data_IF_330056388425
#
_entry.id   IF_330056388425
#
_cell.length_a   1.000
_cell.length_b   1.000
_cell.length_c   1.000
_cell.angle_alpha   90.00
_cell.angle_beta   90.00
_cell.angle_gamma   90.00
#
_symmetry.space_group_name_H-M   'P 1'
#
loop_
_entity.id
_entity.type
_entity.pdbx_description
1 polymer ?
#
# COMPACT_ATOMS: atom_id res chain seq x y z
N UNK A 1 -43.17 -61.70 6.83
CA UNK A 1 -43.52 -61.13 7.46
C UNK A 1 -41.62 -60.35 8.19
N UNK A 2 -41.34 -59.44 7.15
CA UNK A 2 -41.01 -57.57 7.21
C UNK A 2 -40.98 -57.29 8.47
N UNK A 3 -39.51 -57.15 8.54
CA UNK A 3 -39.13 -55.18 8.57
C UNK A 3 -37.41 -55.56 8.16
N UNK A 4 -36.84 -54.87 6.77
CA UNK A 4 -35.82 -54.24 6.80
C UNK A 4 -35.06 -53.64 7.32
N UNK A 5 -33.27 -53.44 7.39
CA UNK A 5 -32.74 -52.90 7.65
C UNK A 5 -31.58 -52.75 6.53
N UNK A 6 -31.71 -51.94 5.69
CA UNK A 6 -31.16 -51.38 4.55
C UNK A 6 -29.63 -50.76 5.02
N UNK A 7 -28.52 -51.32 5.12
CA UNK A 7 -27.51 -51.02 5.17
C UNK A 7 -27.13 -50.85 3.19
N UNK A 8 -26.51 -49.55 2.80
CA UNK A 8 -26.42 -49.66 1.26
C UNK A 8 -25.06 -49.77 1.31
N UNK A 9 -24.60 -51.01 0.98
CA UNK A 9 -22.74 -50.97 0.65
C UNK A 9 -22.84 -50.45 -0.97
N UNK A 10 -22.64 -49.43 -1.16
CA UNK A 10 -22.08 -49.07 -2.29
C UNK A 10 -20.39 -48.79 -1.97
N UNK A 11 -20.11 -49.57 -3.57
CA UNK A 11 -19.02 -49.97 -3.81
C UNK A 11 -18.08 -48.88 -3.44
N UNK A 12 -16.78 -49.21 -3.09
CA UNK A 12 -15.32 -48.78 -3.26
C UNK A 12 -14.70 -48.79 -4.88
N UNK A 13 -14.77 -47.79 -5.27
CA UNK A 13 -14.15 -47.56 -6.93
C UNK A 13 -13.06 -46.46 -6.15
N UNK A 14 -12.35 -47.47 -6.66
CA UNK A 14 -10.60 -46.86 -6.42
C UNK A 14 -10.68 -45.68 -7.47
N UNK A 15 -11.21 -44.49 -7.50
CA UNK A 15 -10.51 -43.07 -8.22
C UNK A 15 -9.17 -43.07 -7.59
N UNK A 16 -8.88 -43.64 -9.00
CA UNK A 16 -7.35 -43.45 -9.62
C UNK A 16 -6.75 -41.67 -8.90
N UNK A 17 -5.66 -42.15 -8.29
CA UNK A 17 -4.64 -40.59 -8.02
C UNK A 17 -4.23 -40.20 -8.89
N UNK A 18 -5.44 -39.34 -10.46
CA UNK A 18 -4.83 -37.98 -10.91
C UNK A 18 -4.47 -36.98 -9.85
N UNK A 19 -3.61 -37.28 -9.45
CA UNK A 19 -2.49 -35.71 -9.25
C UNK A 19 -3.65 -34.54 -10.21
N UNK A 20 -4.23 -34.16 -9.00
CA UNK A 20 -4.60 -32.62 -8.64
C UNK A 20 -3.57 -31.93 -8.96
N UNK A 21 -3.14 -31.43 -10.02
CA UNK A 21 -1.81 -30.34 -10.09
C UNK A 21 -2.53 -29.03 -9.65
N UNK A 22 -2.54 -29.16 -8.36
CA UNK A 22 -3.48 -27.80 -7.85
C UNK A 22 -3.34 -26.64 -8.97
N UNK A 23 -4.42 -26.14 -8.85
CA UNK A 23 -4.42 -24.43 -9.51
C UNK A 23 -3.64 -23.60 -8.17
N UNK A 24 -3.06 -23.99 -7.73
CA UNK A 24 -1.75 -23.04 -6.83
C UNK A 24 -0.67 -23.29 -7.11
N UNK A 25 -0.11 -24.03 -8.26
CA UNK A 25 1.51 -23.92 -8.92
C UNK A 25 0.97 -22.96 -10.05
N UNK A 26 0.09 -22.38 -10.67
CA UNK A 26 -0.02 -21.33 -11.46
C UNK A 26 0.37 -19.94 -10.72
N UNK A 27 0.53 -19.92 -9.93
CA UNK A 27 1.22 -18.50 -9.17
C UNK A 27 2.37 -18.10 -8.62
N UNK A 28 3.61 -18.78 -9.53
CA UNK A 28 4.77 -18.33 -10.14
C UNK A 28 4.90 -17.48 -10.84
N UNK A 29 4.75 -16.36 -10.07
CA UNK A 29 4.74 -14.75 -11.55
C UNK A 29 5.55 -14.71 -11.56
N UNK A 30 6.29 -14.45 -13.09
CA UNK A 30 7.35 -14.08 -13.55
C UNK A 30 8.60 -13.49 -12.09
N UNK A 31 9.69 -14.06 -11.92
CA UNK A 31 11.21 -13.92 -10.90
C UNK A 31 10.89 -11.82 -11.76
N UNK A 32 11.31 -11.60 -10.72
CA UNK A 32 11.56 -9.88 -11.04
C UNK A 32 13.23 -9.95 -12.01
N UNK A 33 13.31 -10.13 -13.27
CA UNK A 33 14.55 -9.92 -13.75
C UNK A 33 15.53 -9.07 -13.54
N UNK A 34 16.04 -8.63 -12.54
CA UNK A 34 16.83 -7.17 -12.06
C UNK A 34 18.26 -6.81 -13.27
N UNK A 35 18.45 -7.64 -13.84
CA UNK A 35 19.59 -7.72 -14.71
C UNK A 35 18.66 -6.77 -16.00
N UNK A 36 17.36 -7.35 -16.07
CA UNK A 36 16.57 -6.30 -17.11
C UNK A 36 16.17 -4.94 -16.48
N UNK A 37 15.97 -5.05 -15.55
CA UNK A 37 15.66 -4.16 -14.87
C UNK A 37 16.70 -2.95 -14.17
N UNK A 38 17.89 -3.25 -14.19
CA UNK A 38 19.05 -2.92 -13.98
C UNK A 38 19.39 -2.16 -15.87
N UNK A 39 19.46 -2.69 -16.63
CA UNK A 39 19.67 -2.31 -18.19
C UNK A 39 18.76 -1.38 -18.79
N UNK A 40 17.81 -1.43 -18.56
CA UNK A 40 16.05 0.01 -18.49
C UNK A 40 16.70 1.35 -17.60
N UNK A 41 17.11 0.90 -16.58
CA UNK A 41 17.36 2.09 -15.77
C UNK A 41 18.47 2.49 -15.92
N UNK A 42 19.34 1.54 -16.30
CA UNK A 42 20.78 2.66 -16.92
C UNK A 42 20.99 3.02 -18.27
N UNK A 43 20.33 2.72 -19.11
CA UNK A 43 19.80 2.87 -20.44
C UNK A 43 18.64 4.42 -20.55
N UNK A 44 18.03 4.37 -19.53
CA UNK A 44 17.28 5.50 -19.53
C UNK A 44 18.19 6.52 -18.58
N UNK A 45 19.41 6.67 -17.73
CA UNK A 45 20.01 7.69 -17.43
C UNK A 45 21.22 7.89 -18.57
N UNK A 46 21.37 6.77 -19.31
CA UNK A 46 22.52 7.47 -20.49
C UNK A 46 21.64 8.40 -21.43
N UNK A 47 20.21 7.94 -22.02
CA UNK A 47 20.11 8.83 -23.12
C UNK A 47 19.00 10.08 -22.59
N UNK A 48 18.86 10.86 -21.41
CA UNK A 48 18.34 11.86 -20.62
C UNK A 48 18.31 11.46 -19.41
N UNK A 49 18.26 13.13 -18.53
CA UNK A 49 18.27 12.66 -17.23
C UNK A 49 16.62 12.10 -16.88
N UNK A 50 16.22 10.95 -16.19
CA UNK A 50 15.03 10.77 -16.05
C UNK A 50 14.64 11.65 -15.48
N UNK A 51 13.69 11.81 -16.76
CA UNK A 51 12.68 13.21 -16.78
C UNK A 51 11.62 12.70 -15.68
N UNK A 52 10.76 13.32 -15.26
CA UNK A 52 9.21 13.14 -14.30
C UNK A 52 8.61 12.00 -15.78
N UNK A 53 8.56 12.08 -16.70
CA UNK A 53 8.11 11.51 -17.76
C UNK A 53 8.57 9.87 -17.61
N UNK A 54 9.62 9.36 -17.34
CA UNK A 54 10.29 7.94 -17.07
C UNK A 54 9.04 6.98 -16.46
N UNK A 55 8.30 8.12 -15.25
CA UNK A 55 6.76 7.51 -15.00
C UNK A 55 5.77 7.57 -15.62
N UNK A 56 6.20 8.13 -17.09
CA UNK A 56 5.36 8.16 -18.29
C UNK A 56 3.90 6.93 -18.51
N UNK A 57 3.44 6.25 -17.58
CA UNK A 57 1.95 5.59 -17.01
C UNK A 57 1.10 6.78 -16.44
N UNK A 58 1.66 7.89 -16.14
CA UNK A 58 0.68 8.67 -15.48
C UNK A 58 1.30 10.26 -15.84
N UNK A 59 0.23 10.97 -16.17
CA UNK A 59 0.16 12.40 -16.59
C UNK A 59 0.86 13.14 -15.56
N UNK A 60 1.78 13.46 -15.32
CA UNK A 60 2.41 13.97 -14.13
C UNK A 60 1.80 15.74 -13.76
N UNK A 61 1.21 16.39 -14.86
CA UNK A 61 0.51 17.43 -14.81
C UNK A 61 -0.82 17.35 -14.89
N UNK A 62 -1.49 16.08 -14.86
CA UNK A 62 -3.19 15.43 -13.87
C UNK A 62 -2.96 15.28 -12.83
N UNK A 63 -3.74 16.19 -11.92
CA UNK A 63 -3.93 15.94 -11.15
C UNK A 63 -4.36 14.46 -10.92
N UNK A 64 -3.92 13.38 -10.20
CA UNK A 64 -4.25 11.87 -9.89
C UNK A 64 -5.48 12.38 -8.41
N UNK A 65 -6.72 12.19 -9.03
CA UNK A 65 -7.85 12.32 -8.23
C UNK A 65 -8.41 10.96 -8.17
N UNK A 66 -7.93 10.29 -7.21
CA UNK A 66 -8.68 8.76 -7.08
C UNK A 66 -10.24 9.05 -7.65
N UNK A 67 -10.30 8.13 -8.55
CA UNK A 67 -11.78 8.15 -9.39
C UNK A 67 -12.85 7.62 -8.82
N UNK A 68 -13.58 7.04 -8.98
CA UNK A 68 -14.69 6.58 -8.23
C UNK A 68 -14.55 5.00 -9.34
N UNK A 69 -13.83 5.05 -10.25
CA UNK A 69 -13.45 3.51 -11.03
C UNK A 69 -12.71 3.11 -10.60
N UNK A 70 -11.89 3.46 -9.60
CA UNK A 70 -10.19 2.81 -9.28
C UNK A 70 -10.63 1.60 -8.46
N UNK A 71 -9.70 0.64 -8.91
CA UNK A 71 -9.91 -0.25 -9.13
C UNK A 71 -9.00 -1.27 -7.61
N UNK A 72 -8.98 -0.75 -6.65
CA UNK A 72 -7.86 -0.79 -5.25
C UNK A 72 -8.74 -1.16 -4.29
N UNK A 73 -9.59 -2.10 -4.50
CA UNK A 73 -10.33 -2.92 -3.71
C UNK A 73 -10.43 -4.33 -4.01
N UNK A 74 -9.51 -5.12 -3.19
CA UNK A 74 -9.85 -6.81 -2.96
C UNK A 74 -10.50 -7.25 -3.58
N UNK A 75 -11.54 -7.47 -4.28
CA UNK A 75 -12.18 -8.28 -4.96
C UNK A 75 -13.33 -9.53 -4.12
N UNK A 76 -14.21 -9.75 -4.17
CA UNK A 76 -15.24 -10.55 -3.80
C UNK A 76 -14.99 -12.47 -4.02
N UNK A 77 -14.11 -12.10 -5.40
CA UNK A 77 -13.70 -13.64 -6.30
C UNK A 77 -12.54 -14.16 -5.25
N UNK A 78 -11.53 -13.28 -4.62
CA UNK A 78 -10.37 -13.46 -3.88
C UNK A 78 -10.58 -14.44 -2.39
N UNK A 79 -10.06 -15.82 -2.59
CA UNK A 79 -10.39 -16.72 -1.43
C UNK A 79 -9.85 -16.51 -0.22
N UNK A 80 -10.43 -16.17 0.68
CA UNK A 80 -9.07 -16.92 1.95
C UNK A 80 -9.28 -17.99 2.84
N UNK A 81 -8.88 -18.46 3.06
CA UNK A 81 -9.40 -19.69 3.86
C UNK A 81 -9.42 -19.60 5.66
N UNK A 82 -9.49 -18.33 5.84
CA UNK A 82 -9.67 -18.39 7.20
C UNK A 82 -10.82 -17.21 7.91
N UNK A 83 -11.54 -16.79 8.44
CA UNK A 83 -12.30 -15.94 8.89
C UNK A 83 -11.44 -14.64 9.51
N UNK A 84 -10.38 -14.78 9.83
CA UNK A 84 -9.43 -13.76 10.28
C UNK A 84 -8.93 -12.94 9.07
N UNK A 85 -7.99 -13.50 8.48
CA UNK A 85 -8.12 -13.28 6.84
C UNK A 85 -9.07 -12.61 6.35
N UNK A 86 -10.21 -12.87 6.66
CA UNK A 86 -11.48 -12.23 5.47
C UNK A 86 -11.54 -11.14 6.15
N UNK A 87 -11.79 -10.28 7.77
CA UNK A 87 -11.66 -9.63 8.40
C UNK A 87 -10.42 -8.29 7.92
N UNK A 88 -9.58 -9.40 7.49
CA UNK A 88 -8.12 -7.94 7.16
C UNK A 88 -8.66 -7.40 5.78
N UNK A 89 -9.20 -8.43 4.96
CA UNK A 89 -10.02 -8.25 3.33
C UNK A 89 -11.00 -6.71 3.90
N UNK A 90 -11.71 -7.31 4.54
CA UNK A 90 -12.75 -6.42 4.60
C UNK A 90 -11.97 -4.89 5.68
N UNK A 91 -11.88 -4.88 6.22
CA UNK A 91 -10.87 -3.52 6.93
C UNK A 91 -10.15 -2.96 5.93
N UNK A 92 -9.08 -3.78 5.33
CA UNK A 92 -8.52 -3.24 4.12
C UNK A 92 -9.26 -2.49 3.24
N UNK A 93 -10.55 -3.34 2.66
CA UNK A 93 -11.22 -2.38 1.50
C UNK A 93 -12.09 -1.05 2.72
N UNK A 94 -11.97 -1.15 3.61
CA UNK A 94 -12.89 -0.26 4.47
C UNK A 94 -11.83 1.36 4.06
N UNK A 95 -10.74 1.02 4.82
CA UNK A 95 -9.84 1.49 4.82
C UNK A 95 -9.14 2.03 3.49
N UNK A 96 -9.65 1.42 2.43
CA UNK A 96 -9.05 2.56 1.15
C UNK A 96 -10.61 2.86 0.67
N UNK A 97 -12.17 2.89 0.76
CA UNK A 97 -13.03 3.65 0.47
C UNK A 97 -12.96 4.86 1.41
N UNK A 98 -12.64 4.49 2.88
CA UNK A 98 -12.61 5.76 3.28
C UNK A 98 -11.28 7.06 3.47
N UNK A 99 -10.48 6.48 2.79
CA UNK A 99 -9.16 7.24 2.69
C UNK A 99 -9.44 7.52 1.35
N UNK A 100 -9.56 7.12 -0.29
CA UNK A 100 -10.25 7.82 -1.15
C UNK A 100 -11.11 8.68 -0.71
N UNK A 101 -12.51 9.08 -0.01
CA UNK A 101 -13.01 10.15 0.07
C UNK A 101 -12.39 10.99 0.90
N UNK A 102 -11.84 10.75 2.04
CA UNK A 102 -10.90 11.79 2.70
C UNK A 102 -9.83 12.49 1.29
N UNK A 103 -9.14 12.08 0.76
CA UNK A 103 -8.57 12.55 0.05
C UNK A 103 -8.88 13.74 -0.99
N UNK A 104 -10.03 13.13 -1.35
CA UNK A 104 -10.82 14.42 -2.42
C UNK A 104 -11.33 15.50 -1.43
N UNK A 105 -11.91 15.32 -0.08
CA UNK A 105 -12.12 16.36 0.55
C UNK A 105 -11.05 17.31 1.14
N UNK A 106 -9.27 16.78 0.86
CA UNK A 106 -8.51 17.43 1.53
C UNK A 106 -7.82 18.41 0.02
N UNK A 107 -8.24 17.88 -0.99
CA UNK A 107 -8.36 18.50 -2.09
C UNK A 107 -9.39 19.80 -2.39
N UNK A 108 -10.68 19.29 -1.72
CA UNK A 108 -11.63 21.06 -2.16
C UNK A 108 -10.81 21.84 -0.37
N UNK A 109 -10.33 21.32 0.72
CA UNK A 109 -10.02 22.07 1.48
C UNK A 109 -9.14 22.97 0.93
N UNK A 110 -7.82 22.83 0.10
CA UNK A 110 -6.74 23.23 -1.06
C UNK A 110 -7.66 24.30 -1.55
N UNK A 111 -8.48 24.14 -2.15
CA UNK A 111 -8.82 24.68 -3.22
C UNK A 111 -10.22 25.87 -2.70
N UNK A 112 -10.56 25.82 -1.29
CA UNK A 112 -11.55 26.63 -0.66
C UNK A 112 -10.81 28.17 -1.01
N UNK A 113 -10.28 28.24 -0.80
CA UNK A 113 -9.31 29.58 -1.00
C UNK A 113 -9.19 30.57 -2.19
N UNK A 114 -9.79 29.80 -3.31
CA UNK A 114 -9.92 30.03 -5.00
C UNK A 114 -11.05 29.44 -5.16
N UNK A 115 -12.07 30.53 -5.74
CA UNK A 115 -13.33 30.73 -6.17
C UNK A 115 -13.68 29.36 -7.41
N UNK A 116 -13.07 27.92 -7.06
CA UNK A 116 -13.58 27.54 -8.23
C UNK A 116 -14.73 26.13 -8.30
N UNK A 117 -15.67 26.63 -8.53
CA UNK A 117 -16.96 25.96 -8.42
C UNK A 117 -17.29 25.14 -8.99
N UNK A 118 -16.73 24.90 -10.04
CA UNK A 118 -16.68 23.50 -11.03
C UNK A 118 -15.70 22.49 -10.70
N UNK A 119 -14.45 22.62 -10.09
CA UNK A 119 -13.99 22.12 -9.12
C UNK A 119 -14.16 21.48 -7.98
N UNK A 120 -15.69 21.96 -6.88
CA UNK A 120 -16.04 21.76 -6.22
C UNK A 120 -16.90 20.86 -6.35
N UNK A 121 -17.74 20.69 -7.82
CA UNK A 121 -18.77 20.04 -8.38
C UNK A 121 -17.89 19.28 -8.60
N UNK A 122 -16.65 18.71 -8.83
CA UNK A 122 -16.12 17.34 -9.84
C UNK A 122 -16.08 16.92 -7.96
N UNK A 123 -15.30 17.38 -7.21
CA UNK A 123 -15.08 16.98 -6.42
C UNK A 123 -15.68 16.36 -5.28
N UNK A 124 -17.29 17.38 -5.31
CA UNK A 124 -18.87 16.71 -4.67
C UNK A 124 -19.36 14.69 -5.36
N UNK A 125 -18.59 15.11 -6.67
CA UNK A 125 -19.41 14.09 -8.06
C UNK A 125 -18.52 12.79 -7.46
N UNK A 126 -17.37 13.15 -7.03
CA UNK A 126 -15.78 11.97 -7.06
C UNK A 126 -16.58 11.48 -5.64
N UNK A 127 -16.59 12.12 -4.49
CA UNK A 127 -16.91 11.84 -3.38
C UNK A 127 -18.35 10.88 -3.20
N UNK A 128 -19.73 11.71 -3.50
CA UNK A 128 -20.52 10.68 -4.02
C UNK A 128 -20.68 9.56 -4.91
N UNK A 129 -19.56 9.20 -5.67
CA UNK A 129 -19.30 8.57 -6.45
C UNK A 129 -18.41 7.19 -6.34
N UNK A 130 -17.55 6.77 -5.36
CA UNK A 130 -17.00 6.28 -4.65
C UNK A 130 -18.23 4.47 -4.25
N UNK A 131 -18.53 3.58 -4.69
CA UNK A 131 -18.81 2.89 -4.28
C UNK A 131 -18.71 2.33 -2.90
N UNK A 132 -19.85 1.58 -1.90
CA UNK A 132 -19.40 1.11 -0.85
C UNK A 132 -19.66 -0.60 -0.94
N UNK A 133 -20.35 -0.81 -2.21
CA UNK A 133 -20.66 -2.23 -2.51
C UNK A 133 -19.65 -3.48 -1.75
N UNK A 134 -18.35 -2.65 -2.22
CA UNK A 134 -17.29 -4.07 -1.61
C UNK A 134 -17.12 -4.02 -0.26
N UNK A 135 -17.95 -3.50 0.69
CA UNK A 135 -17.89 -3.16 2.12
C UNK A 135 -18.97 -4.46 2.87
N UNK A 136 -18.66 -5.20 3.97
CA UNK A 136 -19.36 -5.98 4.32
C UNK A 136 -19.71 -5.32 5.61
N UNK A 137 -19.12 -4.57 6.62
CA UNK A 137 -19.38 -4.32 7.65
C UNK A 137 -20.58 -2.84 7.61
N UNK A 138 -21.84 -3.62 7.71
CA UNK A 138 -23.04 -2.41 7.73
C UNK A 138 -22.51 -1.41 8.68
N UNK A 139 -22.02 -1.12 9.54
CA UNK A 139 -21.82 -0.01 10.87
C UNK A 139 -20.89 1.34 9.98
N UNK A 140 -19.70 0.25 8.89
CA UNK A 140 -18.70 0.96 8.03
C UNK A 140 -19.21 1.37 6.92
N UNK A 141 -20.52 0.82 6.27
CA UNK A 141 -21.34 1.08 5.01
C UNK A 141 -21.90 2.05 5.28
N UNK A 142 -22.69 2.45 6.47
CA UNK A 142 -23.16 3.30 7.15
C UNK A 142 -23.07 4.54 7.08
N UNK A 143 -21.72 4.47 7.85
CA UNK A 143 -20.81 5.45 8.87
C UNK A 143 -19.73 6.26 7.31
N UNK A 144 -20.25 5.41 6.18
CA UNK A 144 -19.33 5.68 5.15
C UNK A 144 -19.97 6.91 4.19
N UNK A 145 -21.42 6.22 4.20
CA UNK A 145 -22.60 7.11 3.19
C UNK A 145 -23.26 8.54 4.42
N UNK A 146 -22.96 8.03 5.74
CA UNK A 146 -23.34 9.68 5.81
C UNK A 146 -22.38 10.53 6.01
N UNK A 147 -20.68 10.06 5.74
CA UNK A 147 -19.90 11.08 5.82
C UNK A 147 -19.97 11.72 3.98
N UNK A 148 -19.74 10.65 3.67
CA UNK A 148 -20.00 11.55 1.98
C UNK A 148 -21.12 12.39 1.81
N UNK A 149 -22.32 12.47 2.19
CA UNK A 149 -23.45 13.37 2.67
C UNK A 149 -23.26 14.61 3.11
N UNK A 150 -22.60 14.71 4.41
CA UNK A 150 -21.95 15.82 5.47
C UNK A 150 -20.41 16.38 4.95
N UNK A 151 -19.94 15.63 3.86
CA UNK A 151 -18.27 16.31 3.01
C UNK A 151 -19.05 17.15 2.34
N UNK A 152 -19.88 16.55 1.61
CA UNK A 152 -20.36 17.31 0.27
C UNK A 152 -21.55 18.31 0.87
N UNK A 153 -22.19 18.50 1.66
CA UNK A 153 -22.45 19.53 2.41
C UNK A 153 -21.81 21.13 2.83
N UNK A 154 -20.54 20.71 3.01
CA UNK A 154 -19.68 21.22 3.76
C UNK A 154 -19.20 22.06 2.75
N UNK A 155 -19.04 21.34 1.58
CA UNK A 155 -18.15 22.12 0.85
C UNK A 155 -19.29 23.01 -0.01
N UNK A 156 -20.58 22.60 -0.14
CA UNK A 156 -21.56 23.55 -0.85
C UNK A 156 -21.71 24.46 0.27
N UNK A 157 -21.56 24.41 1.69
CA UNK A 157 -21.80 25.44 2.78
C UNK A 157 -20.98 26.28 2.13
N UNK A 158 -19.74 26.15 2.47
CA UNK A 158 -18.17 26.99 1.97
C UNK A 158 -18.57 27.39 0.79
N UNK A 159 -18.45 27.05 -0.52
CA UNK A 159 -19.03 27.56 -1.85
C UNK A 159 -20.51 28.46 -1.63
N UNK A 160 -20.74 28.64 -0.81
CA UNK A 160 -22.17 29.66 -0.56
C UNK A 160 -22.15 31.04 0.59
N UNK A 161 -20.53 31.01 1.31
CA UNK A 161 -20.41 31.79 1.85
C UNK A 161 -20.47 31.58 3.55
N UNK A 162 -21.44 30.10 4.58
CA UNK A 162 -22.03 29.61 5.47
C UNK A 162 -20.83 28.69 5.56
N UNK A 163 -20.44 28.87 7.40
CA UNK A 163 -19.76 27.98 7.36
C UNK A 163 -20.13 27.09 8.63
N UNK A 164 -20.26 25.48 8.45
CA UNK A 164 -20.86 24.70 9.51
C UNK A 164 -19.95 23.46 10.12
N UNK A 165 -19.60 22.75 10.77
CA UNK A 165 -19.23 21.92 11.94
C UNK A 165 -18.33 20.50 10.79
N UNK A 166 -17.49 20.72 11.83
CA UNK A 166 -15.93 20.35 11.36
C UNK A 166 -16.48 19.07 10.68
N UNK A 167 -16.69 18.38 9.77
CA UNK A 167 -17.22 17.16 9.12
C UNK A 167 -15.84 16.06 8.98
N UNK A 168 -15.04 16.52 9.49
CA UNK A 168 -13.71 15.41 9.78
C UNK A 168 -13.79 14.40 10.91
N UNK A 169 -14.70 15.01 12.06
CA UNK A 169 -15.06 14.02 12.99
C UNK A 169 -15.57 12.51 12.67
N UNK A 170 -16.36 12.62 11.67
CA UNK A 170 -16.98 11.72 10.83
C UNK A 170 -15.82 10.25 10.66
N UNK A 171 -14.94 10.87 9.63
CA UNK A 171 -13.58 10.03 8.87
C UNK A 171 -12.83 9.66 10.51
N UNK A 172 -12.67 10.45 11.58
CA UNK A 172 -11.97 10.24 12.34
C UNK A 172 -12.82 8.95 13.37
N UNK A 173 -14.24 9.43 13.61
CA UNK A 173 -14.96 8.23 14.30
C UNK A 173 -14.66 6.87 13.49
N UNK A 174 -15.11 6.84 12.44
CA UNK A 174 -14.86 5.41 11.29
C UNK A 174 -13.40 4.93 11.95
N UNK A 175 -11.98 5.49 11.46
CA UNK A 175 -10.82 5.16 11.84
C UNK A 175 -11.12 4.97 13.30
N UNK A 176 -11.06 5.56 14.49
CA UNK A 176 -11.07 5.00 15.70
C UNK A 176 -11.89 3.12 15.98
N UNK A 177 -13.34 3.78 15.35
CA UNK A 177 -14.20 2.47 14.90
C UNK A 177 -13.47 1.19 14.81
N UNK A 178 -12.62 1.31 13.35
CA UNK A 178 -11.76 0.25 12.77
C UNK A 178 -10.78 -0.13 13.57
N UNK A 179 -9.95 0.83 14.40
CA UNK A 179 -8.92 0.49 15.33
C UNK A 179 -9.39 0.02 16.32
N UNK A 180 -10.43 0.01 16.86
CA UNK A 180 -11.40 -0.81 18.45
C UNK A 180 -11.19 -2.43 17.71
N UNK A 181 -11.29 -2.54 16.71
CA UNK A 181 -11.52 -4.59 16.36
C UNK A 181 -10.17 -4.45 15.93
N UNK A 182 -9.52 -5.56 17.05
CA UNK A 182 -8.20 -5.97 16.85
C UNK A 182 -8.12 -7.43 15.73
N UNK A 183 -7.46 -7.20 14.61
CA UNK A 183 -7.66 -7.83 13.28
C UNK A 183 -7.14 -9.77 13.96
N UNK A 184 -6.09 -9.23 14.64
CA UNK A 184 -5.03 -10.85 14.77
C UNK A 184 -5.27 -10.55 16.44
N UNK A 185 -6.01 -11.51 17.15
CA UNK A 185 -5.22 -11.29 18.38
C UNK A 185 -3.91 -11.86 19.00
N UNK A 186 -2.60 -11.20 19.19
CA UNK A 186 -1.19 -12.07 19.36
C UNK A 186 -1.49 -12.14 20.68
N UNK A 187 -1.21 -13.87 20.78
CA UNK A 187 -1.43 -14.26 22.17
C UNK A 187 -0.18 -13.45 23.10
N UNK A 188 0.33 -12.01 23.17
CA UNK A 188 0.90 -11.03 23.88
C UNK A 188 0.47 -9.91 23.03
N UNK A 189 -0.38 -9.11 23.47
CA UNK A 189 -1.24 -7.96 23.12
C UNK A 189 0.44 -6.71 23.19
N UNK A 190 1.56 -6.84 23.00
CA UNK A 190 2.62 -5.98 23.92
C UNK A 190 4.00 -6.23 22.85
N UNK A 191 3.68 -6.76 21.62
CA UNK A 191 4.63 -6.12 20.36
C UNK A 191 3.87 -5.02 20.21
N UNK A 192 4.51 -4.09 20.34
CA UNK A 192 3.84 -2.90 20.06
C UNK A 192 4.30 -2.47 19.19
N UNK A 193 3.65 -1.79 18.15
CA UNK A 193 3.68 -1.25 17.10
C UNK A 193 5.47 -0.83 16.75
N UNK A 194 5.57 -0.39 17.70
CA UNK A 194 7.42 -0.30 17.88
C UNK A 194 8.37 -0.84 17.95
N UNK A 195 7.97 -2.07 18.81
CA UNK A 195 8.96 -3.51 18.81
C UNK A 195 8.71 -4.10 16.97
N UNK A 196 7.87 -3.94 16.07
CA UNK A 196 8.14 -3.97 14.93
C UNK A 196 8.95 -3.37 13.96
N UNK A 197 8.44 -1.67 13.67
CA UNK A 197 8.97 -0.70 13.49
C UNK A 197 10.89 -0.94 13.81
N UNK A 198 10.87 -1.42 15.01
CA UNK A 198 12.29 -1.54 15.64
C UNK A 198 12.88 -3.02 15.16
N UNK A 199 12.28 -4.14 14.77
CA UNK A 199 12.55 -5.44 14.10
C UNK A 199 12.33 -5.57 12.78
N UNK A 200 11.44 -4.59 12.10
CA UNK A 200 11.55 -4.94 10.78
C UNK A 200 12.09 -3.80 9.58
N UNK A 201 12.59 -3.01 10.48
CA UNK A 201 13.58 -1.55 10.44
C UNK A 201 14.93 -1.98 10.51
N UNK A 202 15.23 -3.05 11.14
CA UNK A 202 16.53 -3.32 11.71
C UNK A 202 16.78 -4.31 11.53
N UNK A 203 16.03 -5.78 10.97
CA UNK A 203 16.72 -6.90 10.45
C UNK A 203 17.65 -6.65 9.19
N UNK A 204 17.70 -5.83 9.10
CA UNK A 204 18.76 -5.33 7.98
C UNK A 204 20.23 -4.25 8.88
N UNK A 205 21.10 -5.49 8.94
CA UNK A 205 22.09 -5.05 9.67
C UNK A 205 22.70 -3.97 9.51
N UNK A 206 22.83 -2.53 10.73
CA UNK A 206 23.85 -1.34 10.22
C UNK A 206 24.66 -0.79 9.72
N UNK A 207 25.35 -2.52 10.13
CA UNK A 207 26.77 -2.72 9.97
C UNK A 207 27.27 -3.39 8.95
N UNK A 208 26.45 -3.98 8.15
CA UNK A 208 26.75 -4.66 6.90
C UNK A 208 27.87 -3.75 6.10
N UNK A 209 28.34 -4.36 5.24
CA UNK A 209 30.15 -4.28 4.68
C UNK A 209 29.12 -3.56 3.34
N UNK A 210 28.06 -3.56 2.73
CA UNK A 210 27.52 -2.85 2.08
C UNK A 210 27.11 -1.56 2.48
N UNK A 211 26.28 -1.29 3.38
CA UNK A 211 26.03 -0.32 4.30
C UNK A 211 27.44 1.14 4.10
N UNK A 212 28.70 0.42 4.82
CA UNK A 212 29.82 0.95 4.94
C UNK A 212 30.08 1.53 3.55
N UNK A 213 30.08 0.46 2.92
CA UNK A 213 30.66 0.82 1.31
C UNK A 213 29.67 2.12 0.54
N UNK A 214 28.34 2.08 0.68
CA UNK A 214 27.42 3.10 0.44
C UNK A 214 27.83 4.29 1.08
N UNK A 215 28.25 4.40 2.33
CA UNK A 215 28.96 5.53 2.98
C UNK A 215 29.89 6.17 2.95
N UNK A 216 30.91 5.25 2.32
CA UNK A 216 32.29 5.18 2.04
C UNK A 216 32.07 6.21 0.25
N UNK A 217 31.55 6.01 -0.15
CA UNK A 217 31.40 6.62 -2.04
C UNK A 217 30.55 7.77 -1.88
N UNK A 218 30.94 9.10 -2.61
CA UNK A 218 30.30 9.70 -2.98
C UNK A 218 29.94 10.20 -4.37
N UNK A 219 30.45 9.70 -5.24
CA UNK A 219 30.40 9.39 -6.69
C UNK A 219 29.19 8.38 -6.98
N UNK A 220 28.10 8.97 -7.77
CA UNK A 220 26.83 8.66 -8.04
C UNK A 220 27.32 7.78 -8.92
N UNK A 221 27.86 7.20 -10.07
CA UNK A 221 27.90 6.20 -10.87
C UNK A 221 28.54 4.94 -9.87
N UNK A 222 29.29 5.30 -9.36
CA UNK A 222 30.10 4.21 -8.38
C UNK A 222 29.22 3.72 -7.48
N UNK A 223 28.32 4.32 -7.19
CA UNK A 223 26.65 4.24 -6.04
C UNK A 223 25.65 3.26 -6.60
N UNK A 224 25.31 3.78 -8.07
CA UNK A 224 24.62 2.79 -9.23
C UNK A 224 24.90 1.57 -9.38
N UNK A 225 26.68 1.33 -9.82
CA UNK A 225 27.03 0.03 -9.52
C UNK A 225 27.00 -0.92 -8.26
N UNK A 226 27.41 -0.46 -7.25
CA UNK A 226 27.23 -1.19 -6.10
C UNK A 226 26.00 -1.50 -5.73
N UNK A 227 25.02 -0.51 -5.64
CA UNK A 227 23.62 -1.13 -5.42
C UNK A 227 23.36 -2.18 -6.52
N UNK A 228 23.36 -2.15 -8.13
CA UNK A 228 23.12 -3.15 -9.08
C UNK A 228 23.40 -4.48 -8.67
N UNK A 229 25.39 -4.58 -8.77
CA UNK A 229 25.89 -5.52 -7.69
C UNK A 229 25.48 -6.39 -6.87
N UNK A 230 25.16 -5.44 -5.91
CA UNK A 230 24.70 -6.12 -4.11
C UNK A 230 23.17 -6.44 -4.61
N UNK A 231 22.33 -6.19 -5.08
CA UNK A 231 20.71 -6.51 -5.49
C UNK A 231 20.35 -7.15 -6.29
N UNK A 232 21.49 -7.64 -7.45
CA UNK A 232 21.16 -8.57 -8.01
C UNK A 232 22.03 -10.04 -7.64
N UNK A 233 22.97 -9.80 -6.49
CA UNK A 233 23.64 -11.13 -6.40
C UNK A 233 22.87 -11.51 -4.95
N UNK A 234 21.81 -10.45 -4.25
CA UNK A 234 21.13 -10.68 -3.34
C UNK A 234 20.54 -12.40 -3.28
N UNK A 235 20.83 -13.37 -2.83
CA UNK A 235 20.39 -14.96 -3.00
C UNK A 235 19.08 -14.84 -2.87
N UNK A 236 17.84 -13.81 -1.36
CA UNK A 236 16.85 -14.40 -1.44
C UNK A 236 16.09 -12.98 -1.89
N UNK A 237 14.83 -12.77 -2.00
CA UNK A 237 14.23 -11.76 -2.16
C UNK A 237 13.90 -11.05 -1.08
N UNK A 238 13.54 -11.50 0.63
CA UNK A 238 13.69 -10.72 1.43
C UNK A 238 15.45 -9.94 1.27
N UNK A 239 16.44 -10.64 0.92
CA UNK A 239 17.46 -9.61 0.84
C UNK A 239 17.19 -8.71 -0.49
N UNK A 240 16.75 -8.90 -1.44
CA UNK A 240 16.44 -7.87 -2.55
C UNK A 240 15.71 -6.70 -1.90
N UNK A 241 14.91 -6.81 -1.48
CA UNK A 241 14.37 -6.04 -0.26
C UNK A 241 14.95 -5.21 0.61
N UNK A 242 15.77 -5.64 1.40
CA UNK A 242 16.67 -5.24 2.14
C UNK A 242 17.35 -4.07 1.49
N UNK A 243 18.48 -4.36 0.41
CA UNK A 243 18.80 -4.22 -0.17
C UNK A 243 18.64 -2.70 -0.99
N UNK A 244 17.18 -3.06 -1.21
CA UNK A 244 16.34 -1.64 -2.35
C UNK A 244 16.42 -0.69 -0.99
N UNK A 245 15.79 -0.80 0.24
CA UNK A 245 15.56 0.15 1.21
C UNK A 245 16.70 1.11 1.71
N UNK A 246 17.66 0.18 1.50
CA UNK A 246 18.96 0.63 2.62
C UNK A 246 19.85 1.66 1.41
N UNK A 247 19.09 1.36 0.05
CA UNK A 247 20.21 2.15 -0.80
C UNK A 247 18.92 3.48 -0.96
N UNK A 248 18.13 3.58 -0.39
CA UNK A 248 17.24 4.99 -0.53
C UNK A 248 18.18 6.42 0.24
N UNK A 249 18.21 7.31 -0.29
CA UNK A 249 18.77 8.51 -0.05
C UNK A 249 20.36 7.90 0.13
N UNK A 250 21.05 7.00 -0.28
CA UNK A 250 22.38 6.85 -0.40
C UNK A 250 22.83 6.61 -1.99
N UNK A 251 22.07 5.86 -2.70
CA UNK A 251 22.37 5.96 -4.19
C UNK A 251 20.95 6.64 -4.97
N UNK A 252 21.22 7.32 -6.34
CA UNK A 252 20.57 7.95 -7.04
C UNK A 252 18.97 7.22 -6.95
N UNK A 253 18.06 8.21 -6.52
CA UNK A 253 16.38 7.88 -6.39
C UNK A 253 16.03 7.51 -7.39
N UNK A 254 16.07 7.95 -9.24
CA UNK A 254 16.08 7.17 -9.84
C UNK A 254 16.21 6.04 -10.07
N UNK A 255 17.01 5.26 -10.03
CA UNK A 255 17.84 3.74 -9.89
C UNK A 255 17.07 2.90 -8.95
N UNK A 256 16.80 3.92 -7.41
CA UNK A 256 16.13 2.21 -6.69
C UNK A 256 15.07 2.54 -6.67
N UNK A 257 14.39 3.69 -6.41
CA UNK A 257 12.56 3.58 -6.99
C UNK A 257 11.93 3.09 -7.91
N UNK A 258 12.83 2.98 -9.02
CA UNK A 258 11.89 1.92 -10.08
C UNK A 258 12.22 0.44 -9.56
N UNK A 259 12.97 0.00 -8.97
CA UNK A 259 14.07 -1.38 -8.80
C UNK A 259 12.85 -1.98 -7.36
N UNK A 260 12.39 -0.99 -6.49
CA UNK A 260 11.72 -1.13 -5.12
C UNK A 260 9.96 -1.22 -5.89
N UNK A 261 9.74 -0.60 -6.71
CA UNK A 261 8.58 -0.34 -7.41
C UNK A 261 8.22 -2.02 -8.63
N UNK A 262 9.67 -2.58 -8.89
CA UNK A 262 9.14 -3.77 -9.54
C UNK A 262 9.11 -4.83 -8.47
N UNK A 263 10.38 -5.06 -7.25
CA UNK A 263 9.58 -5.68 -5.75
C UNK A 263 8.45 -5.69 -5.59
N UNK A 264 8.21 -4.45 -5.47
CA UNK A 264 6.42 -4.94 -5.02
C UNK A 264 5.32 -5.11 -5.85
N UNK A 265 6.00 -5.21 -7.37
CA UNK A 265 4.51 -5.68 -8.09
C UNK A 265 4.97 -7.24 -8.64
N UNK A 266 6.16 -7.56 -8.07
CA UNK A 266 6.65 -9.08 -7.77
C UNK A 266 5.84 -10.31 -7.49
N UNK A 267 4.46 -10.18 -6.76
CA UNK A 267 3.71 -10.93 -5.80
C UNK A 267 4.38 -11.61 -5.02
N UNK A 268 5.24 -11.69 -4.55
CA UNK A 268 6.34 -12.59 -3.78
C UNK A 268 6.17 -11.16 -2.09
N UNK A 269 6.25 -12.53 -1.23
CA UNK A 269 6.18 -12.06 0.28
C UNK A 269 7.07 -12.08 0.56
N UNK A 270 7.16 -10.99 1.56
CA UNK A 270 9.00 -10.24 2.22
C UNK A 270 8.51 -9.60 3.46
N UNK A 271 8.91 -10.14 4.65
CA UNK A 271 8.88 -9.33 6.12
C UNK A 271 9.00 -7.66 5.87
N UNK A 272 10.14 -7.49 4.83
CA UNK A 272 9.63 -5.70 4.48
C UNK A 272 9.20 -5.71 3.23
N UNK A 273 8.01 -5.59 3.01
CA UNK A 273 6.73 -5.20 2.15
C UNK A 273 5.99 -4.23 2.51
N UNK A 274 5.75 -3.88 3.93
CA UNK A 274 5.10 -3.04 4.41
C UNK A 274 6.05 -1.67 4.31
N UNK A 275 7.40 -1.83 4.55
CA UNK A 275 8.48 -0.76 4.98
C UNK A 275 8.82 -0.24 3.42
N UNK A 276 8.96 -1.35 2.79
CA UNK A 276 9.16 -1.02 1.12
C UNK A 276 8.58 -0.38 0.86
N UNK A 277 7.02 -0.55 0.73
CA UNK A 277 5.92 0.31 0.99
C UNK A 277 5.67 1.67 0.96
N UNK A 278 6.06 1.81 2.12
CA UNK A 278 6.30 2.90 3.23
C UNK A 278 6.91 3.69 2.73
N UNK A 279 8.21 2.95 2.86
CA UNK A 279 9.26 3.83 2.11
C UNK A 279 9.68 4.40 0.60
N UNK A 280 9.04 3.55 -0.18
CA UNK A 280 8.47 3.63 -1.53
C UNK A 280 8.12 4.71 -1.93
N UNK A 281 6.92 4.99 -1.18
CA UNK A 281 5.81 6.01 -1.19
C UNK A 281 6.41 7.48 -0.64
N UNK A 282 6.91 7.49 0.29
CA UNK A 282 7.36 8.52 0.90
C UNK A 282 8.68 9.09 0.08
N UNK A 283 9.25 8.24 -0.56
CA UNK A 283 10.71 8.86 -0.85
C UNK A 283 10.31 9.59 -2.89
N UNK A 284 8.76 8.78 -3.52
CA UNK A 284 8.32 8.74 -4.86
C UNK A 284 7.49 10.38 -4.40
N UNK A 285 7.00 10.79 -2.94
CA UNK A 285 6.28 11.91 -2.70
C UNK A 285 7.60 12.75 -2.26
N UNK A 286 8.43 12.67 -2.04
CA UNK A 286 9.56 13.12 -1.00
C UNK A 286 10.22 14.17 -2.50
N UNK A 287 10.82 13.11 -3.57
CA UNK A 287 11.58 13.43 -4.44
C UNK A 287 10.78 13.68 -5.90
N UNK A 288 9.72 13.39 -6.25
CA UNK A 288 8.70 13.83 -7.14
C UNK A 288 7.60 14.62 -7.45
N UNK A 289 7.17 14.37 -6.15
CA UNK A 289 5.83 15.63 -6.56
C UNK A 289 6.24 16.57 -5.25
N UNK A 290 6.83 16.36 -4.52
CA UNK A 290 7.27 17.31 -3.43
C UNK A 290 6.49 17.12 -1.80
N UNK A 291 7.56 17.48 -0.85
CA UNK A 291 7.20 17.72 0.60
C UNK A 291 6.13 18.90 0.77
N UNK A 292 5.59 19.57 0.18
CA UNK A 292 4.83 20.64 0.04
C UNK A 292 3.26 20.28 0.38
N UNK A 293 2.66 20.99 1.25
CA UNK A 293 0.98 20.62 1.52
C UNK A 293 0.23 20.35 0.26
N UNK A 294 0.78 21.81 -0.84
CA UNK A 294 0.44 22.26 -1.95
C UNK A 294 1.19 21.08 -3.02
N UNK A 295 1.73 20.18 -2.44
CA UNK A 295 2.62 19.49 -3.79
C UNK A 295 1.27 18.33 -3.95
N UNK A 296 1.41 17.49 -5.37
CA UNK A 296 0.63 16.62 -5.78
C UNK A 296 0.95 15.80 -5.10
N UNK A 297 0.04 14.93 -4.95
CA UNK A 297 -0.05 13.42 -4.29
C UNK A 297 -0.63 12.35 -5.37
N UNK A 298 0.20 11.52 -5.37
CA UNK A 298 -0.02 10.06 -6.27
C UNK A 298 -0.78 9.66 -5.73
N UNK A 299 -2.15 9.41 -4.83
CA UNK A 299 -2.89 8.44 -4.01
C UNK A 299 -3.15 6.98 -4.72
N UNK A 300 -3.12 7.48 -5.82
CA UNK A 300 -3.82 5.94 -7.11
C UNK A 300 -2.13 5.52 -7.38
N UNK A 301 -1.57 5.81 -7.63
CA UNK A 301 -0.41 5.73 -7.54
C UNK A 301 0.39 4.33 -6.48
N UNK A 302 0.22 5.02 -4.95
CA UNK A 302 0.65 4.89 -4.33
C UNK A 302 -0.50 3.51 -3.39
N UNK A 303 -1.56 3.57 -3.87
CA UNK A 303 -2.82 2.24 -4.06
C UNK A 303 -2.73 1.49 -4.70
N UNK A 304 -2.07 1.54 -5.55
CA UNK A 304 -1.63 0.19 -6.86
C UNK A 304 -0.84 -0.45 -6.10
N UNK A 305 0.59 0.17 -5.80
CA UNK A 305 1.32 -0.41 -5.47
C UNK A 305 0.93 -1.73 -3.98
N UNK A 306 0.66 -0.75 -3.06
CA UNK A 306 -0.20 -1.22 -1.88
C UNK A 306 -0.93 -1.83 -1.90
N UNK A 307 -1.63 -2.07 -2.73
CA UNK A 307 -2.58 -3.33 -3.37
C UNK A 307 -1.86 -4.67 -3.77
N UNK A 308 -0.91 -4.51 -4.55
CA UNK A 308 -0.21 -5.53 -4.74
C UNK A 308 0.81 -5.95 -3.72
N UNK A 309 1.48 -5.58 -2.77
CA UNK A 309 1.78 -5.69 -1.61
C UNK A 309 1.39 -6.66 -0.31
N UNK A 310 -0.59 -5.91 0.05
CA UNK A 310 -0.84 -6.50 0.35
C UNK A 310 -1.30 -7.68 0.14
N UNK A 311 -1.80 -8.06 -1.16
CA UNK A 311 -2.43 -9.27 -1.80
C UNK A 311 -1.26 -10.56 -1.78
N UNK A 312 0.32 -9.70 -1.92
CA UNK A 312 1.00 -10.82 -2.02
C UNK A 312 1.23 -11.11 -0.36
N UNK A 313 1.06 -10.40 0.66
CA UNK A 313 1.25 -10.50 1.92
C UNK A 313 -0.05 -12.06 2.60
N UNK A 314 -1.14 -11.29 1.65
CA UNK A 314 -2.42 -11.61 2.20
C UNK A 314 -2.51 -13.61 1.76
N UNK A 315 -2.01 -13.39 0.70
CA UNK A 315 -1.60 -15.08 -0.01
C UNK A 315 -0.93 -15.78 0.86
N UNK A 316 0.41 -15.26 1.41
CA UNK A 316 1.34 -15.82 2.33
C UNK A 316 0.59 -16.04 3.44
N UNK A 317 -0.24 -15.47 4.06
CA UNK A 317 -0.65 -15.53 5.66
C UNK A 317 -1.61 -16.65 5.26
N UNK A 318 -2.52 -16.87 3.96
CA UNK A 318 -3.50 -17.74 3.59
C UNK A 318 -2.54 -19.25 4.23
N UNK A 319 -1.30 -19.64 3.69
CA UNK A 319 -0.63 -20.57 3.75
C UNK A 319 0.05 -21.05 4.56
N UNK A 320 0.36 -19.76 4.92
CA UNK A 320 0.97 -19.75 6.47
C UNK A 320 0.63 -18.70 7.76
N UNK A 321 -0.59 -19.68 7.84
CA UNK A 321 -1.57 -18.83 8.70
C UNK A 321 -1.07 -18.94 10.77
N UNK A 322 0.20 -19.48 10.84
CA UNK A 322 0.58 -19.52 11.89
C UNK A 322 2.22 -18.41 12.23
N UNK A 323 2.00 -17.94 11.14
CA UNK A 323 3.26 -16.70 10.59
C UNK A 323 3.09 -15.56 11.44
N UNK A 324 3.21 -15.02 13.07
CA UNK A 324 2.86 -14.03 13.30
C UNK A 324 3.83 -12.40 12.85
N UNK A 325 5.05 -12.55 12.61
CA UNK A 325 5.28 -11.78 11.66
C UNK A 325 4.22 -11.06 10.32
N UNK A 326 3.79 -12.16 9.68
CA UNK A 326 3.33 -12.00 8.63
C UNK A 326 2.21 -11.16 8.70
N UNK A 327 1.30 -11.79 10.03
CA UNK A 327 -0.19 -11.27 10.17
C UNK A 327 0.08 -10.05 10.29
N UNK A 328 1.07 -9.73 11.44
CA UNK A 328 1.27 -8.06 11.86
C UNK A 328 1.86 -7.40 10.33
N UNK A 329 2.35 -7.78 9.92
CA UNK A 329 2.69 -7.13 8.08
C UNK A 329 1.31 -6.35 7.26
N UNK A 330 -0.05 -7.57 7.73
CA UNK A 330 -0.94 -7.81 7.25
C UNK A 330 -1.97 -6.48 7.61
N UNK A 331 -1.59 -6.62 8.82
CA UNK A 331 -2.54 -5.58 9.65
C UNK A 331 -1.82 -4.18 10.14
N UNK A 332 -0.69 -4.13 9.36
CA UNK A 332 -0.15 -2.64 9.37
C UNK A 332 -0.12 -2.10 7.77
N UNK A 333 -0.78 -2.75 6.92
CA UNK A 333 -1.41 -2.52 5.51
C UNK A 333 -2.58 -1.92 5.62
N UNK A 334 -3.45 -2.70 6.37
CA UNK A 334 -4.88 -2.82 7.09
C UNK A 334 -5.30 -1.40 7.75
N UNK A 335 -4.03 -0.41 8.32
CA UNK A 335 -4.23 0.53 9.08
C UNK A 335 -3.56 1.84 8.71
N UNK A 336 -2.48 1.77 7.64
CA UNK A 336 -2.01 2.97 7.24
C UNK A 336 -2.54 3.25 5.95
N UNK A 337 -2.74 4.57 5.73
CA UNK A 337 -3.13 5.60 5.07
C UNK A 337 -1.97 5.92 3.99
N UNK A 338 -2.73 6.41 2.81
CA UNK A 338 -1.47 6.95 2.10
C UNK A 338 -1.17 8.66 2.65
N UNK A 339 -0.35 9.18 2.27
CA UNK A 339 0.42 10.61 2.18
C UNK A 339 -0.92 11.46 2.30
N UNK A 340 -1.02 11.99 3.57
CA UNK A 340 -1.38 12.90 3.76
C UNK A 340 -1.66 14.59 3.76
N UNK A 341 -2.10 15.21 2.89
CA UNK A 341 -1.95 17.27 2.59
C UNK A 341 -1.61 17.71 4.11
N UNK A 342 -2.04 17.74 5.39
CA UNK A 342 -2.05 18.27 6.10
C UNK A 342 -2.40 17.04 7.85
N UNK A 343 -1.18 16.68 7.40
CA UNK A 343 -0.09 15.62 8.17
C UNK A 343 0.67 16.46 9.90
N UNK A 344 1.26 15.82 10.60
CA UNK A 344 1.98 16.10 11.82
C UNK A 344 3.17 17.41 10.98
N UNK A 345 3.92 17.37 10.06
CA UNK A 345 4.99 18.28 9.70
C UNK A 345 4.32 19.53 9.30
N UNK A 346 5.12 20.47 10.42
CA UNK A 346 4.60 22.02 10.28
C UNK A 346 5.41 22.06 8.87
N UNK A 347 4.21 22.70 7.89
CA UNK A 347 4.55 23.14 6.58
C UNK A 347 4.94 22.20 5.55
N UNK A 348 4.46 21.26 5.44
CA UNK A 348 4.83 19.90 4.62
C UNK A 348 3.47 19.21 5.07
N UNK A 349 3.72 18.06 3.86
CA UNK A 349 2.78 16.52 3.59
C UNK A 349 3.39 15.62 4.48
N UNK A 350 2.67 14.65 5.29
CA UNK A 350 3.16 13.57 6.38
C UNK A 350 4.68 12.43 5.67
N UNK A 351 4.80 12.65 3.90
CA UNK A 351 5.76 11.89 3.60
C UNK A 351 6.95 12.48 3.82
N UNK A 352 7.25 13.51 4.48
CA UNK A 352 8.34 14.06 5.25
C UNK A 352 8.44 13.19 6.42
N UNK A 353 7.70 12.88 7.74
CA UNK A 353 7.84 12.13 8.78
C UNK A 353 8.02 11.15 8.38
N UNK A 354 7.10 10.64 7.10
CA UNK A 354 7.37 9.22 7.00
C UNK A 354 9.19 8.55 6.37
N UNK A 355 9.24 9.63 5.82
CA UNK A 355 11.05 9.40 5.04
C UNK A 355 12.03 9.34 5.94
N UNK A 356 11.58 10.49 7.05
CA UNK A 356 12.55 10.34 8.46
C UNK A 356 12.50 9.32 8.89
N UNK A 357 11.26 8.82 9.26
CA UNK A 357 10.89 7.88 10.19
C UNK A 357 11.60 6.31 9.68
N UNK A 358 11.99 6.28 8.04
CA UNK A 358 12.33 4.93 7.54
C UNK A 358 13.55 5.10 6.95
N UNK A 359 14.28 6.28 6.75
CA UNK A 359 15.47 6.78 6.51
C UNK A 359 16.59 7.46 6.95
N UNK A 360 16.03 8.76 8.02
CA UNK A 360 17.27 9.29 8.40
C UNK A 360 17.03 8.85 10.12
N UNK A 361 18.10 8.37 10.59
CA UNK A 361 18.21 8.31 11.93
C UNK A 361 19.62 8.57 12.62
#
# INVERSE_FOLDING_TARGET
MRIYLTILIAAIVPVSCTTVKSEYDVWNLSPVNLNEVKERCLTAMEKEKPSVNDFEGFDIFQYDIPGPESDYIIPDTFKVSQPELQGAVDRYNSYMVMHNIWSQYEIFVRYSDYNYMDEFVNIMNNIMGFSTDSLKDDTVRTTIEYAKIELCKDIGAVAFGTREENPARYIKELERYLETKPLFTPRNQKIERKVIRDQLAWSIEPDSAYIHSLNAVTDKDTLVNLFFEEICNAPTYQQQCAVALLSVGKAPGEVVLPVMRELLSSGRYSQYEFIMWLGWRSAVQYFFFGPSRDAQIADELYNIYKNKAFLATLRYCNIHPGDETALMILEMFCSTGNVVRNGNYDFGNDAVTDFEMVFNR
#
